data_IF_171788443408
#
_entry.id   IF_171788443408
#
_cell.length_a   1.000
_cell.length_b   1.000
_cell.length_c   1.000
_cell.angle_alpha   90.00
_cell.angle_beta   90.00
_cell.angle_gamma   90.00
#
_symmetry.space_group_name_H-M   'P 1'
#
loop_
_entity.id
_entity.type
_entity.pdbx_description
1 polymer ?
#
# COMPACT_ATOMS: atom_id res chain seq x y z
N UNK A 1 -18.15 28.41 -13.05
CA UNK A 1 -17.75 26.98 -12.35
C UNK A 1 -19.02 27.03 -12.01
N UNK A 2 -19.40 25.60 -12.35
CA UNK A 2 -21.06 25.29 -12.21
C UNK A 2 -21.57 25.13 -10.46
N UNK A 3 -22.14 26.04 -10.41
CA UNK A 3 -22.98 26.85 -8.68
C UNK A 3 -24.41 25.92 -9.11
N UNK A 4 -24.51 25.15 -8.53
CA UNK A 4 -25.71 23.86 -8.25
C UNK A 4 -25.60 23.05 -7.47
N UNK A 5 -24.59 22.48 -6.95
CA UNK A 5 -24.73 21.03 -5.75
C UNK A 5 -24.35 21.78 -4.54
N UNK A 6 -25.11 22.13 -3.96
CA UNK A 6 -25.55 22.57 -2.63
C UNK A 6 -25.36 21.56 -2.01
N UNK A 7 -24.83 20.65 -2.23
CA UNK A 7 -24.84 19.58 -0.83
C UNK A 7 -24.82 20.23 0.29
N UNK A 8 -25.45 19.73 1.55
CA UNK A 8 -25.18 20.49 3.22
C UNK A 8 -24.13 19.79 3.47
N UNK A 9 -23.12 21.08 3.20
CA UNK A 9 -21.67 21.16 3.66
C UNK A 9 -21.84 20.86 5.50
N UNK A 10 -20.77 19.94 5.65
CA UNK A 10 -20.59 19.59 6.89
C UNK A 10 -19.09 20.03 7.03
N UNK A 11 -18.95 20.89 8.01
CA UNK A 11 -17.49 21.15 8.54
C UNK A 11 -16.63 20.19 8.73
N UNK A 12 -17.20 19.12 9.77
CA UNK A 12 -16.11 18.02 9.57
C UNK A 12 -15.97 16.83 8.61
N UNK A 13 -16.84 16.76 7.43
CA UNK A 13 -16.31 15.87 6.42
C UNK A 13 -15.36 16.67 5.49
N UNK A 14 -15.50 18.04 5.26
CA UNK A 14 -14.66 19.04 4.58
C UNK A 14 -13.53 18.92 5.12
N UNK A 15 -13.23 19.11 6.56
CA UNK A 15 -11.73 19.34 7.12
C UNK A 15 -11.24 17.80 6.75
N UNK A 16 -12.03 16.91 7.06
CA UNK A 16 -11.42 15.37 7.26
C UNK A 16 -10.87 15.16 5.96
N UNK A 17 -11.39 15.58 4.67
CA UNK A 17 -11.66 15.19 3.44
C UNK A 17 -9.85 16.00 3.05
N UNK A 18 -10.00 17.70 3.57
CA UNK A 18 -8.68 18.39 3.31
C UNK A 18 -7.56 17.58 4.05
N UNK A 19 -7.98 17.60 5.09
CA UNK A 19 -6.55 16.99 5.93
C UNK A 19 -6.49 15.68 5.06
N UNK A 20 -6.61 14.55 4.68
CA UNK A 20 -6.48 13.75 3.74
C UNK A 20 -5.72 14.10 2.23
N UNK A 21 -6.52 15.28 1.71
CA UNK A 21 -5.63 15.53 0.58
C UNK A 21 -4.41 16.09 0.84
N UNK A 22 -3.75 16.72 2.19
CA UNK A 22 -2.73 17.83 2.08
C UNK A 22 -1.72 16.82 3.40
N UNK A 23 -2.34 15.11 3.49
CA UNK A 23 -1.16 14.84 3.86
C UNK A 23 0.17 14.85 4.38
N UNK A 24 0.55 14.87 3.21
CA UNK A 24 1.97 14.93 2.67
C UNK A 24 2.56 16.54 3.16
N UNK A 25 2.15 17.12 3.68
CA UNK A 25 2.26 18.90 4.61
C UNK A 25 2.55 18.52 5.82
N UNK A 26 2.12 17.19 6.26
CA UNK A 26 2.00 17.03 8.06
C UNK A 26 3.13 15.65 8.07
N UNK A 27 3.42 15.11 7.27
CA UNK A 27 4.42 14.18 7.20
C UNK A 27 5.90 14.11 7.59
N UNK A 28 5.97 13.70 8.51
CA UNK A 28 7.79 13.77 9.87
C UNK A 28 8.36 12.19 8.88
N UNK A 29 9.81 12.72 8.84
CA UNK A 29 10.63 11.46 8.95
C UNK A 29 11.02 10.77 10.44
N UNK A 30 10.25 10.06 11.16
CA UNK A 30 10.30 9.74 12.68
C UNK A 30 10.88 8.51 12.90
N UNK A 31 11.28 7.88 13.22
CA UNK A 31 11.82 6.67 13.59
C UNK A 31 10.65 5.32 13.16
N UNK A 32 9.44 5.86 13.84
CA UNK A 32 8.04 4.74 13.28
C UNK A 32 8.12 4.87 11.98
N UNK A 33 7.93 6.31 11.63
CA UNK A 33 7.85 6.15 10.13
C UNK A 33 8.74 5.22 8.91
N UNK A 34 10.17 5.60 9.28
CA UNK A 34 10.89 5.35 8.74
C UNK A 34 11.19 3.98 9.06
N UNK A 35 10.21 3.03 9.91
CA UNK A 35 10.11 1.92 10.25
C UNK A 35 8.73 1.51 9.28
N UNK A 36 7.82 1.94 9.38
CA UNK A 36 6.94 1.51 8.55
C UNK A 36 6.87 1.49 7.46
N UNK A 37 8.12 2.84 6.47
CA UNK A 37 8.17 2.57 5.19
C UNK A 37 9.04 1.55 4.82
N UNK A 38 10.28 0.89 5.73
CA UNK A 38 11.02 -0.28 5.68
C UNK A 38 10.18 -1.59 5.34
N UNK A 39 8.79 -1.83 6.46
CA UNK A 39 8.47 -2.99 6.85
C UNK A 39 7.45 -3.56 5.47
N UNK A 40 6.72 -2.27 5.08
CA UNK A 40 5.51 -2.21 4.09
C UNK A 40 5.92 -1.61 2.74
N UNK A 41 6.99 -0.68 2.98
CA UNK A 41 7.31 -0.99 1.27
C UNK A 41 8.77 -1.49 0.86
N UNK A 42 9.83 -2.25 1.56
CA UNK A 42 10.73 -3.19 1.13
C UNK A 42 10.91 -4.99 1.89
N UNK A 43 10.44 -4.60 3.03
CA UNK A 43 10.80 -6.14 3.46
C UNK A 43 9.13 -7.03 3.03
N UNK A 44 8.05 -6.32 3.51
CA UNK A 44 7.19 -7.15 2.75
C UNK A 44 6.65 -7.84 1.61
N UNK A 45 6.94 -6.81 0.63
CA UNK A 45 6.88 -7.44 -1.32
C UNK A 45 7.79 -8.07 -1.38
N UNK A 46 9.39 -8.25 -0.71
CA UNK A 46 10.29 -8.70 -1.25
C UNK A 46 9.70 -10.25 -0.95
N UNK A 47 9.54 -10.45 0.71
CA UNK A 47 8.82 -11.84 0.92
C UNK A 47 8.25 -12.31 0.34
N UNK A 48 6.97 -11.86 0.07
CA UNK A 48 5.65 -12.11 -0.66
C UNK A 48 5.92 -12.34 -2.42
N UNK A 49 7.14 -12.09 -2.96
CA UNK A 49 7.52 -12.26 -4.36
C UNK A 49 8.05 -13.73 -3.81
N UNK A 50 9.28 -13.66 -2.91
CA UNK A 50 10.24 -14.93 -2.69
C UNK A 50 9.24 -16.32 -2.49
N UNK A 51 8.34 -15.64 -1.47
CA UNK A 51 7.50 -16.89 -1.55
C UNK A 51 6.47 -17.74 -2.40
N UNK A 52 6.47 -16.74 -3.63
CA UNK A 52 5.21 -16.88 -4.72
C UNK A 52 6.54 -18.01 -5.36
N UNK A 53 7.46 -17.26 -5.46
CA UNK A 53 8.02 -17.87 -6.55
C UNK A 53 9.13 -19.20 -6.07
N UNK A 54 9.09 -19.33 -4.26
CA UNK A 54 9.45 -20.50 -4.43
C UNK A 54 8.61 -21.90 -4.37
N UNK A 55 7.23 -21.20 -3.92
CA UNK A 55 5.78 -21.78 -4.19
C UNK A 55 5.63 -22.32 -5.59
N UNK A 56 5.89 -21.71 -6.44
CA UNK A 56 5.91 -21.72 -7.71
C UNK A 56 6.99 -22.85 -8.20
N UNK A 57 8.11 -22.58 -7.89
CA UNK A 57 9.14 -23.74 -8.56
C UNK A 57 9.08 -24.93 -7.81
N UNK A 58 8.97 -24.90 -6.40
CA UNK A 58 8.30 -26.30 -5.94
C UNK A 58 7.35 -27.09 -6.52
N UNK A 59 6.18 -26.14 -6.69
CA UNK A 59 4.88 -26.66 -7.31
C UNK A 59 5.54 -27.58 -8.33
N UNK A 60 6.06 -27.14 -9.76
CA UNK A 60 6.79 -27.11 -10.88
C UNK A 60 7.38 -28.91 -11.05
N UNK A 61 8.25 -28.61 -9.99
CA UNK A 61 9.38 -29.69 -9.64
C UNK A 61 8.68 -30.68 -8.76
N UNK A 62 7.44 -30.77 -8.40
CA UNK A 62 6.49 -31.63 -7.61
C UNK A 62 5.62 -32.21 -8.43
N UNK A 63 5.39 -31.58 -9.63
CA UNK A 63 4.12 -32.36 -10.04
C UNK A 63 4.18 -32.51 -11.61
N UNK A 64 5.75 -32.02 -12.45
CA UNK A 64 6.01 -32.27 -13.29
C UNK A 64 7.61 -32.43 -13.29
N UNK A 65 8.33 -34.04 -12.90
CA UNK A 65 10.03 -33.71 -12.69
C UNK A 65 10.00 -33.26 -13.81
N UNK A 66 10.85 -32.91 -14.85
CA UNK A 66 11.46 -32.42 -15.91
C UNK A 66 12.62 -33.97 -15.92
N UNK A 67 11.97 -34.75 -17.17
CA UNK A 67 12.12 -36.30 -17.61
C UNK A 67 12.74 -35.89 -18.33
N UNK A 68 14.44 -35.95 -18.22
CA UNK A 68 15.60 -35.60 -18.83
C UNK A 68 16.49 -36.56 -18.73
#
# INVERSE_FOLDING_TARGET
MGGGMETNKNKFIEDWGSARENLEHNFRWTRRNFALIGIFGIALPIIVYKGIVKDFVTFNLTRFPSSF
#
